data_IF_748648852019
#
_entry.id   IF_748648852019
#
_cell.length_a   1.000
_cell.length_b   1.000
_cell.length_c   1.000
_cell.angle_alpha   90.00
_cell.angle_beta   90.00
_cell.angle_gamma   90.00
#
_symmetry.space_group_name_H-M   'P 1'
#
loop_
_entity.id
_entity.type
_entity.pdbx_description
1 polymer ?
#
# COMPACT_ATOMS: atom_id res chain seq x y z
N UNK A 1 27.86 18.63 -9.88
CA UNK A 1 26.61 18.20 -9.17
C UNK A 1 25.47 18.27 -9.70
N UNK A 2 25.77 17.83 -10.96
CA UNK A 2 24.21 17.43 -11.82
C UNK A 2 23.77 16.56 -12.08
N UNK A 3 24.05 15.24 -10.84
CA UNK A 3 23.25 13.79 -11.34
C UNK A 3 22.34 13.81 -10.34
N UNK A 4 22.04 14.54 -9.14
CA UNK A 4 20.63 14.29 -7.95
C UNK A 4 19.39 14.58 -8.98
N UNK A 5 19.33 15.93 -9.64
CA UNK A 5 18.09 16.44 -9.93
C UNK A 5 17.40 15.59 -11.47
N UNK A 6 18.24 14.71 -12.21
CA UNK A 6 18.22 14.10 -13.26
C UNK A 6 17.16 13.20 -12.98
N UNK A 7 18.12 12.27 -11.69
CA UNK A 7 17.15 11.25 -11.48
C UNK A 7 15.82 10.97 -10.13
N UNK A 8 15.75 12.61 -9.88
CA UNK A 8 14.46 12.59 -8.68
C UNK A 8 13.04 12.71 -10.03
N UNK A 9 13.63 13.53 -11.24
CA UNK A 9 12.31 13.88 -12.48
C UNK A 9 12.44 12.24 -12.99
N UNK A 10 12.91 11.69 -12.89
CA UNK A 10 12.74 10.32 -13.67
C UNK A 10 12.04 9.27 -12.62
N UNK A 11 12.09 9.79 -11.53
CA UNK A 11 11.35 8.37 -10.50
C UNK A 11 9.84 8.96 -10.69
N UNK A 12 9.83 10.75 -10.48
CA UNK A 12 8.35 11.22 -10.34
C UNK A 12 7.60 10.60 -11.49
N UNK A 13 8.49 10.75 -12.84
CA UNK A 13 8.08 9.95 -14.14
C UNK A 13 7.33 8.70 -14.14
N UNK A 14 8.24 7.86 -14.04
CA UNK A 14 8.08 6.48 -13.28
C UNK A 14 6.92 6.18 -12.51
N UNK A 15 6.54 7.19 -11.37
CA UNK A 15 5.65 7.14 -10.54
C UNK A 15 4.22 7.26 -11.08
N UNK A 16 4.35 8.67 -11.65
CA UNK A 16 3.09 8.98 -12.81
C UNK A 16 2.61 7.86 -13.70
N UNK A 17 3.88 7.54 -14.19
CA UNK A 17 3.29 6.38 -15.68
C UNK A 17 2.53 5.38 -15.01
N UNK A 18 3.25 4.68 -13.81
CA UNK A 18 2.48 3.56 -13.27
C UNK A 18 1.25 3.75 -12.23
N UNK A 19 1.31 4.77 -12.21
CA UNK A 19 0.01 5.15 -11.58
C UNK A 19 -0.90 5.74 -12.51
N UNK A 20 -0.94 6.27 -13.38
CA UNK A 20 -2.07 6.45 -14.50
C UNK A 20 -2.19 5.15 -15.15
N UNK A 21 -1.07 4.14 -15.21
CA UNK A 21 -1.65 2.67 -15.80
C UNK A 21 -2.37 2.22 -14.79
N UNK A 22 -2.34 1.84 -13.65
CA UNK A 22 -3.04 1.46 -12.32
C UNK A 22 -4.57 1.70 -12.54
N UNK A 23 -4.45 3.23 -12.71
CA UNK A 23 -6.02 4.03 -12.87
C UNK A 23 -6.63 3.58 -14.27
N UNK A 24 -5.79 3.58 -14.88
CA UNK A 24 -6.63 2.93 -16.74
C UNK A 24 -7.12 1.60 -16.76
N UNK A 25 -5.94 0.92 -16.02
CA UNK A 25 -6.10 -0.76 -16.36
C UNK A 25 -7.39 -1.08 -15.77
N UNK A 26 -8.32 -0.20 -14.60
CA UNK A 26 -8.91 -1.08 -13.74
C UNK A 26 -10.28 -0.14 -14.61
N UNK A 27 -10.51 0.73 -14.93
CA UNK A 27 -11.89 1.50 -15.85
C UNK A 27 -12.47 1.77 -14.25
N UNK A 28 -12.14 2.19 -13.37
CA UNK A 28 -12.58 2.37 -11.93
C UNK A 28 -12.68 3.51 -11.50
N UNK A 29 -13.81 3.76 -10.86
CA UNK A 29 -13.83 4.85 -9.67
C UNK A 29 -12.35 4.65 -8.15
N UNK A 30 -11.47 5.06 -8.66
CA UNK A 30 -10.55 4.47 -6.92
C UNK A 30 -11.78 4.85 -6.18
N UNK A 31 -11.28 3.93 -5.04
CA UNK A 31 -12.32 3.45 -3.54
C UNK A 31 -12.60 4.52 -2.89
N UNK A 32 -11.19 5.42 -3.22
CA UNK A 32 -11.43 7.46 -2.62
C UNK A 32 -12.36 7.97 -2.83
N UNK A 33 -12.50 8.16 -4.49
CA UNK A 33 -13.32 9.10 -5.10
C UNK A 33 -14.43 8.91 -5.05
N UNK A 34 -14.74 7.50 -4.90
CA UNK A 34 -16.32 6.79 -5.17
C UNK A 34 -16.97 7.36 -3.23
N UNK A 35 -15.68 6.55 -3.01
CA UNK A 35 -15.75 7.32 -1.07
C UNK A 35 -16.04 8.84 -1.00
N UNK A 36 -15.94 9.26 -1.48
CA UNK A 36 -16.31 11.09 -1.65
C UNK A 36 -17.23 11.51 -1.86
N UNK A 37 -17.51 10.77 -2.82
CA UNK A 37 -19.42 11.25 -3.44
C UNK A 37 -20.56 10.22 -2.91
N UNK A 38 -20.00 9.12 -1.72
CA UNK A 38 -21.04 8.16 -1.51
C UNK A 38 -21.40 8.96 0.22
N UNK A 39 -22.90 9.30 0.36
CA UNK A 39 -23.01 8.98 1.78
C UNK A 39 -22.40 8.27 2.97
N UNK A 40 -21.79 9.30 4.03
CA UNK A 40 -21.02 8.29 4.73
C UNK A 40 -20.80 6.51 5.57
N UNK A 41 -22.33 6.03 5.42
CA UNK A 41 -22.86 4.80 5.84
C UNK A 41 -22.22 3.89 4.71
N UNK A 42 -22.92 4.17 3.24
CA UNK A 42 -22.24 3.81 2.35
C UNK A 42 -20.63 4.00 1.81
N UNK A 43 -20.01 5.02 2.49
CA UNK A 43 -18.46 4.99 1.92
C UNK A 43 -17.78 4.33 3.00
N UNK A 44 -18.40 4.12 3.95
CA UNK A 44 -17.75 3.14 5.16
C UNK A 44 -17.59 1.68 4.49
N UNK A 45 -18.94 1.07 4.11
CA UNK A 45 -19.29 -0.36 3.54
C UNK A 45 -18.64 -0.61 2.41
N UNK A 46 -17.99 0.11 1.04
CA UNK A 46 -17.24 0.38 0.01
C UNK A 46 -15.98 0.00 0.38
N UNK A 47 -15.50 1.39 1.64
CA UNK A 47 -13.86 0.81 2.08
C UNK A 47 -13.84 -0.70 2.64
N UNK A 48 -14.63 -0.96 3.88
CA UNK A 48 -14.97 -1.92 4.67
C UNK A 48 -14.69 -3.43 3.34
N UNK A 49 -15.65 -3.37 2.49
CA UNK A 49 -15.39 -4.37 1.71
C UNK A 49 -14.21 -4.15 0.37
N UNK A 50 -13.31 -3.62 0.37
CA UNK A 50 -12.40 -3.45 -0.96
C UNK A 50 -11.30 -3.84 0.16
N UNK A 51 -11.18 -3.61 1.05
CA UNK A 51 -10.06 -3.89 2.47
C UNK A 51 -10.05 -5.10 3.24
N UNK A 52 -10.99 -5.61 3.30
CA UNK A 52 -11.45 -6.74 4.56
C UNK A 52 -10.22 -8.10 4.23
N UNK A 53 -10.21 -8.67 3.07
CA UNK A 53 -9.80 -9.76 2.25
C UNK A 53 -7.66 -9.34 2.59
N UNK A 54 -7.78 -7.90 3.31
CA UNK A 54 -6.27 -7.76 3.37
C UNK A 54 -6.55 -8.31 5.34
N UNK A 55 -7.59 -7.38 5.51
CA UNK A 55 -7.27 -7.36 7.32
C UNK A 55 -7.86 -8.68 7.96
N UNK A 56 -8.71 -9.30 7.35
CA UNK A 56 -9.77 -10.30 8.21
C UNK A 56 -8.21 -11.48 8.45
N UNK A 57 -8.08 -12.11 7.75
CA UNK A 57 -7.14 -13.33 7.48
C UNK A 57 -5.63 -12.78 9.14
N UNK A 58 -5.51 -11.50 9.55
CA UNK A 58 -4.95 -11.33 10.14
C UNK A 58 -5.52 -10.80 11.75
N UNK A 59 -6.45 -10.11 11.62
CA UNK A 59 -7.32 -10.18 12.66
C UNK A 59 -8.48 -10.57 13.06
N UNK A 60 -8.77 -11.68 12.30
CA UNK A 60 -10.09 -12.79 12.37
C UNK A 60 -10.07 -13.36 13.95
N UNK A 61 -9.00 -13.41 14.57
CA UNK A 61 -9.05 -13.96 16.07
C UNK A 61 -9.28 -13.78 17.17
N UNK A 62 -9.23 -11.89 16.65
CA UNK A 62 -10.00 -11.13 17.60
C UNK A 62 -11.72 -11.31 17.40
N UNK A 63 -11.92 -11.87 16.59
CA UNK A 63 -14.18 -12.34 16.74
C UNK A 63 -14.40 -10.98 16.10
N UNK A 64 -13.88 -9.87 15.65
CA UNK A 64 -14.59 -8.56 16.06
C UNK A 64 -14.54 -7.97 14.36
N UNK A 65 -16.06 -8.03 14.10
CA UNK A 65 -15.99 -7.28 12.58
C UNK A 65 -15.84 -5.40 12.15
N UNK A 66 -16.30 -5.23 13.85
CA UNK A 66 -16.25 -4.03 14.11
C UNK A 66 -14.82 -3.14 14.17
N UNK A 67 -13.71 -4.03 14.93
CA UNK A 67 -12.51 -3.74 14.47
C UNK A 67 -11.80 -3.46 13.13
N UNK A 68 -12.31 -4.46 12.52
CA UNK A 68 -11.79 -4.08 10.98
C UNK A 68 -12.30 -3.56 10.27
N UNK A 69 -13.70 -3.24 10.72
CA UNK A 69 -14.21 -1.90 9.73
C UNK A 69 -13.77 -1.04 10.63
N UNK A 70 -13.09 -0.68 11.86
CA UNK A 70 -12.55 0.76 12.31
C UNK A 70 -10.98 0.65 11.68
N UNK A 71 -10.53 -0.39 11.44
CA UNK A 71 -8.86 -0.65 10.65
C UNK A 71 -9.34 0.26 9.13
N UNK A 72 -10.76 -0.63 9.13
CA UNK A 72 -10.17 -0.08 7.08
C UNK A 72 -10.27 1.20 7.35
N UNK A 73 -11.00 2.27 7.59
CA UNK A 73 -11.20 3.52 7.80
C UNK A 73 -9.92 4.76 8.18
N UNK A 74 -8.49 3.66 8.60
CA UNK A 74 -7.31 4.52 8.77
C UNK A 74 -6.12 3.69 7.95
N UNK A 75 -6.33 2.59 7.43
CA UNK A 75 -5.72 2.38 6.51
C UNK A 75 -5.25 3.43 5.15
N UNK A 76 -4.27 3.46 4.57
CA UNK A 76 -3.37 4.41 3.90
C UNK A 76 -2.99 3.59 2.32
N UNK A 77 -3.44 3.62 1.17
CA UNK A 77 -3.14 2.84 0.37
C UNK A 77 -1.91 4.01 -0.14
N UNK A 78 -0.26 3.19 -0.29
CA UNK A 78 0.87 3.84 -0.97
C UNK A 78 1.18 3.21 -1.91
N UNK A 79 1.93 3.77 -3.02
CA UNK A 79 2.59 3.47 -4.01
C UNK A 79 4.27 3.17 -3.78
N UNK A 80 5.02 1.81 -3.85
CA UNK A 80 6.37 2.14 -4.07
C UNK A 80 6.95 1.13 -5.19
N UNK A 81 7.63 2.11 -5.59
CA UNK A 81 8.49 1.70 -7.33
C UNK A 81 9.28 0.83 -6.55
N UNK A 82 9.80 -0.54 -7.93
CA UNK A 82 11.08 -1.27 -8.06
C UNK A 82 12.47 -0.21 -7.23
N UNK A 83 12.63 -1.07 -6.29
CA UNK A 83 14.03 -0.61 -6.07
C UNK A 83 14.30 0.60 -4.93
N UNK A 84 12.80 1.00 -4.10
CA UNK A 84 12.48 2.16 -3.45
C UNK A 84 12.85 1.29 -2.05
N UNK A 85 13.63 1.58 -0.64
CA UNK A 85 13.28 1.30 0.41
C UNK A 85 12.28 1.73 1.09
N UNK A 86 11.77 0.80 1.80
CA UNK A 86 10.22 0.87 2.47
C UNK A 86 10.63 1.19 4.24
N UNK A 87 11.25 -0.01 4.69
CA UNK A 87 11.79 0.30 5.77
C UNK A 87 13.53 0.17 6.25
N UNK A 88 13.77 0.42 6.28
CA UNK A 88 15.15 0.61 6.65
C UNK A 88 15.72 -0.48 8.15
N UNK A 89 16.26 -0.86 8.49
CA UNK A 89 17.29 -1.28 9.96
C UNK A 89 17.42 0.24 10.47
N UNK A 90 17.02 -0.38 11.70
CA UNK A 90 16.93 0.89 13.02
C UNK A 90 16.02 2.31 12.99
N UNK A 91 15.29 2.02 11.99
CA UNK A 91 14.02 2.82 11.83
C UNK A 91 13.15 2.82 13.02
N UNK A 92 12.50 3.54 13.28
CA UNK A 92 11.32 3.47 14.58
C UNK A 92 10.00 2.91 13.41
N UNK A 93 9.36 1.61 14.27
CA UNK A 93 8.56 0.99 13.69
C UNK A 93 7.50 1.92 14.00
N UNK A 94 6.37 2.84 13.63
CA UNK A 94 5.71 3.22 14.01
C UNK A 94 4.28 3.02 13.24
N UNK A 95 4.90 2.00 11.63
CA UNK A 95 3.83 2.17 11.00
C UNK A 95 3.98 0.54 10.81
N UNK A 96 2.45 -0.17 10.21
CA UNK A 96 2.54 -1.30 9.96
C UNK A 96 1.39 -1.54 8.12
N UNK A 97 2.31 -2.43 7.57
CA UNK A 97 2.25 -2.04 6.07
C UNK A 97 1.79 -3.64 5.90
N UNK A 98 0.83 -3.62 4.79
CA UNK A 98 -0.13 -4.60 4.20
C UNK A 98 0.33 -4.66 3.10
N UNK A 99 0.42 -6.01 2.06
CA UNK A 99 1.18 -5.71 0.59
C UNK A 99 -0.47 -5.90 -0.09
N UNK A 100 -0.77 -5.32 -0.36
CA UNK A 100 -2.07 -5.62 -1.23
C UNK A 100 -2.02 -6.15 -3.25
N UNK A 101 -0.79 -5.61 -3.36
CA UNK A 101 -0.31 -6.40 -4.72
C UNK A 101 1.47 -6.05 -4.81
N UNK A 102 1.96 -6.94 -5.69
CA UNK A 102 3.75 -7.33 -5.85
C UNK A 102 3.91 -7.38 -4.26
N UNK A 103 5.57 -7.56 -4.45
CA UNK A 103 6.40 -7.99 -3.97
C UNK A 103 7.12 -7.25 -3.24
N UNK A 104 7.18 -7.64 -2.06
CA UNK A 104 8.78 -7.06 -1.23
C UNK A 104 9.83 -7.79 -0.82
N UNK A 105 11.34 -7.19 -1.07
CA UNK A 105 12.53 -7.66 -0.83
C UNK A 105 12.79 -7.68 0.91
N UNK A 106 12.89 -8.58 2.07
CA UNK A 106 13.67 -8.35 3.20
C UNK A 106 15.37 -8.81 3.00
N UNK A 107 15.72 -7.20 2.85
CA UNK A 107 17.61 -7.25 2.71
C UNK A 107 18.49 -7.61 3.87
N UNK A 108 19.45 -8.08 3.73
CA UNK A 108 20.49 -8.19 4.38
C UNK A 108 21.36 -7.12 4.91
N UNK A 109 21.68 -6.86 5.68
CA UNK A 109 22.78 -5.29 6.18
C UNK A 109 23.50 -4.59 4.94
N UNK A 110 23.60 -5.79 3.89
CA UNK A 110 24.47 -5.05 2.93
C UNK A 110 23.61 -4.55 1.84
N UNK A 111 22.47 -4.29 2.01
CA UNK A 111 21.51 -3.58 0.91
C UNK A 111 20.83 -4.42 -0.54
N UNK A 112 22.06 -5.73 -0.61
CA UNK A 112 22.23 -6.46 -1.55
C UNK A 112 21.54 -7.82 -1.60
N UNK A 113 21.90 -8.35 -0.48
CA UNK A 113 21.65 -9.96 -0.28
C UNK A 113 20.39 -10.15 0.25
N UNK A 114 19.35 -10.59 -0.74
CA UNK A 114 18.16 -11.07 -0.24
C UNK A 114 17.82 -11.81 0.88
N UNK A 115 17.24 -12.00 1.79
CA UNK A 115 16.82 -12.99 2.77
C UNK A 115 15.54 -13.22 2.88
N UNK A 116 14.41 -12.69 2.26
CA UNK A 116 13.25 -13.63 2.31
C UNK A 116 12.65 -12.43 1.09
N UNK A 117 11.31 -12.84 0.67
CA UNK A 117 10.44 -12.01 -0.27
C UNK A 117 8.92 -12.32 0.28
N UNK A 118 8.63 -10.85 0.90
CA UNK A 118 7.14 -11.06 1.40
C UNK A 118 6.01 -10.62 0.09
N UNK A 119 4.96 -11.52 -0.08
CA UNK A 119 4.27 -11.24 -1.32
C UNK A 119 2.92 -10.42 -1.30
N UNK A 120 1.55 -10.76 -1.42
CA UNK A 120 0.15 -10.34 -0.96
C UNK A 120 -0.15 -11.36 0.52
N UNK A 121 -0.92 -10.29 1.49
CA UNK A 121 -1.33 -10.93 2.17
C UNK A 121 -0.09 -11.00 3.33
N UNK A 122 0.87 -10.78 2.73
CA UNK A 122 1.89 -10.73 3.90
C UNK A 122 2.36 -9.46 4.92
#
# INVERSE_FOLDING_TARGET
>A
QNGGDQNHKTKVEQFFAYSWHLHKSTDMVSIKALSEQLPYRLSKEVVYYSTRELLEPMFKEFGSENLIKDLSTVLKQTIYLPGDFIILKDDVGEEMYFIAEGSVYILAEDKRTVLNTLGKGA
#
